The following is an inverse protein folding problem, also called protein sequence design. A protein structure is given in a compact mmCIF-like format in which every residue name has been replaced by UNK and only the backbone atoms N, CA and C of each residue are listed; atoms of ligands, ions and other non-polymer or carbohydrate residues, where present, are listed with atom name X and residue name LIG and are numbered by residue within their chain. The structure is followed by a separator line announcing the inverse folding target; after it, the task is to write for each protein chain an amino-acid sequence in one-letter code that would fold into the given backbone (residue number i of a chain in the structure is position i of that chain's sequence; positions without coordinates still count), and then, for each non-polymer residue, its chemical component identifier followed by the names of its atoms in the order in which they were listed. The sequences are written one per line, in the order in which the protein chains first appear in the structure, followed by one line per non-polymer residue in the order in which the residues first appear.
data_IF_380785818794
#
_entry.id   IF_380785818794
#
_cell.length_a   1.000
_cell.length_b   1.000
_cell.length_c   1.000
_cell.angle_alpha   90.00
_cell.angle_beta   90.00
_cell.angle_gamma   90.00
#
_symmetry.space_group_name_H-M   'P 1'
#
loop_
_entity.id
_entity.type
_entity.pdbx_description
1 polymer ?
#
# COMPACT_ATOMS: atom_id res chain seq x y z
N UNK A 1 -22.81 28.36 7.52
CA UNK A 1 -21.92 27.45 8.30
C UNK A 1 -22.19 25.83 7.63
N UNK A 2 -23.51 25.54 7.09
CA UNK A 2 -23.52 24.04 6.36
C UNK A 2 -22.53 23.53 5.36
N UNK A 3 -22.43 24.70 4.53
CA UNK A 3 -21.60 23.79 3.44
C UNK A 3 -20.07 23.87 3.65
N UNK A 4 -19.56 24.18 4.82
CA UNK A 4 -18.09 24.10 5.09
C UNK A 4 -17.79 22.88 6.11
N UNK A 5 -18.93 22.88 6.53
CA UNK A 5 -19.40 21.29 7.52
C UNK A 5 -19.04 19.77 6.33
N UNK A 6 -20.14 20.00 4.98
CA UNK A 6 -20.19 19.38 3.91
C UNK A 6 -18.68 19.09 3.42
N UNK A 7 -17.68 20.15 2.88
CA UNK A 7 -16.59 20.54 2.39
C UNK A 7 -16.07 19.18 3.42
N UNK A 8 -15.94 19.50 4.63
CA UNK A 8 -14.63 19.02 5.50
C UNK A 8 -14.85 17.50 5.77
N UNK A 9 -16.37 16.97 5.72
CA UNK A 9 -16.83 15.77 5.84
C UNK A 9 -16.33 14.90 4.15
N UNK A 10 -16.07 15.83 3.37
CA UNK A 10 -15.61 15.14 2.01
C UNK A 10 -14.29 15.20 1.98
N UNK A 11 -13.48 16.13 2.24
CA UNK A 11 -11.95 16.22 2.47
C UNK A 11 -11.53 14.91 3.46
N UNK A 12 -12.46 14.21 4.54
CA UNK A 12 -12.21 13.37 5.67
C UNK A 12 -12.79 12.19 4.68
N UNK A 13 -13.38 11.82 3.77
CA UNK A 13 -13.78 10.70 3.02
C UNK A 13 -12.75 10.38 2.33
N UNK A 14 -12.26 11.50 1.41
CA UNK A 14 -10.86 11.38 0.74
C UNK A 14 -9.81 11.08 1.26
N UNK A 15 -9.71 11.44 1.71
CA UNK A 15 -8.10 11.04 2.81
C UNK A 15 -8.56 9.77 3.50
N UNK A 16 -9.40 9.24 3.79
CA UNK A 16 -9.89 7.92 4.23
C UNK A 16 -9.81 6.49 3.22
N UNK A 17 -10.43 7.23 2.13
CA UNK A 17 -10.22 6.27 0.95
C UNK A 17 -9.04 6.42 0.05
N UNK A 18 -8.00 7.59 0.72
CA UNK A 18 -6.36 7.04 -0.24
C UNK A 18 -6.00 6.11 0.64
N UNK A 19 -5.90 6.86 2.43
CA UNK A 19 -5.58 5.55 3.01
C UNK A 19 -5.69 4.23 2.85
N UNK A 20 -7.14 3.55 3.10
CA UNK A 20 -7.52 2.42 2.42
C UNK A 20 -7.06 2.19 1.44
N UNK A 21 -6.74 2.72 -0.19
CA UNK A 21 -6.49 2.38 -1.08
C UNK A 21 -4.81 1.81 -0.87
N UNK A 22 -4.26 2.84 -0.13
CA UNK A 22 -2.83 2.43 0.05
C UNK A 22 -2.39 1.03 0.82
N UNK A 23 -3.46 1.15 1.99
CA UNK A 23 -2.93 -0.63 2.68
C UNK A 23 -3.45 -1.59 2.08
N UNK A 24 -4.60 -1.28 0.84
CA UNK A 24 -4.82 -2.21 0.09
C UNK A 24 -4.33 -2.41 -1.21
N UNK A 25 -3.67 -2.33 -1.97
CA UNK A 25 -2.88 -2.21 -2.88
C UNK A 25 -1.21 -1.61 -2.64
N UNK A 26 -1.05 -1.15 -2.03
CA UNK A 26 0.45 -0.47 -1.48
C UNK A 26 1.37 -1.49 -0.79
N UNK A 27 0.70 -1.40 0.24
CA UNK A 27 1.12 -2.80 1.41
C UNK A 27 1.42 -3.98 0.27
N UNK A 28 0.21 -4.82 -0.21
CA UNK A 28 0.65 -6.11 0.07
C UNK A 28 1.40 -6.10 -1.66
N UNK A 29 1.95 -4.80 -2.66
CA UNK A 29 2.59 -5.12 -3.75
C UNK A 29 3.93 -5.07 -3.24
N UNK A 30 3.96 -4.13 -2.37
CA UNK A 30 5.62 -3.99 -1.67
C UNK A 30 5.72 -5.06 -0.99
N UNK A 31 5.39 -5.90 -0.10
CA UNK A 31 5.46 -7.49 0.74
C UNK A 31 5.52 -8.21 -0.31
N UNK A 32 5.04 -8.60 -1.59
CA UNK A 32 5.29 -9.24 -2.70
C UNK A 32 6.39 -9.22 -3.38
N UNK A 33 7.14 -7.91 -3.67
CA UNK A 33 7.99 -7.63 -4.17
C UNK A 33 9.71 -7.91 -3.30
N UNK A 34 9.30 -7.65 -2.14
CA UNK A 34 10.31 -7.84 -1.17
C UNK A 34 10.31 -9.66 -0.95
N UNK A 35 8.79 -10.36 -1.15
CA UNK A 35 9.57 -12.02 -1.08
C UNK A 35 9.89 -12.51 -2.21
N UNK A 36 9.99 -11.50 -3.35
CA UNK A 36 10.80 -12.11 -5.04
C UNK A 36 12.00 -11.34 -4.70
N UNK A 37 12.58 -10.36 -3.43
CA UNK A 37 13.65 -10.33 -4.06
C UNK A 37 14.72 -10.78 -2.54
N UNK A 38 14.14 -11.27 -1.73
CA UNK A 38 14.05 -12.77 -0.62
C UNK A 38 14.63 -13.49 -1.62
N UNK A 39 13.49 -14.24 -2.63
CA UNK A 39 13.62 -15.18 -3.60
C UNK A 39 14.71 -15.26 -3.74
N UNK A 40 15.55 -14.24 -4.87
CA UNK A 40 16.16 -14.49 -5.70
C UNK A 40 17.50 -13.95 -4.75
N UNK A 41 18.00 -13.34 -4.16
CA UNK A 41 18.92 -13.10 -3.72
C UNK A 41 19.42 -14.60 -2.62
N UNK A 42 18.79 -14.98 -1.82
CA UNK A 42 18.99 -15.99 -0.99
C UNK A 42 18.25 -17.34 -1.65
N UNK A 43 17.34 -18.04 -2.49
CA UNK A 43 17.24 -19.28 -3.10
C UNK A 43 18.19 -19.06 -4.25
N UNK A 44 18.25 -18.33 -5.50
CA UNK A 44 18.88 -18.67 -6.51
C UNK A 44 20.80 -18.85 -6.09
N UNK A 45 21.10 -17.77 -5.15
CA UNK A 45 22.50 -18.53 -4.94
C UNK A 45 22.40 -19.67 -4.03
N UNK A 46 21.49 -19.98 -3.83
CA UNK A 46 21.81 -21.20 -2.70
C UNK A 46 21.76 -22.66 -3.93
N UNK A 47 21.00 -22.46 -5.34
CA UNK A 47 21.02 -23.28 -5.48
C UNK A 47 21.99 -23.63 -6.48
N UNK A 48 22.11 -22.49 -6.45
CA UNK A 48 23.36 -22.46 -7.69
C UNK A 48 24.66 -22.62 -7.17
N UNK A 49 24.67 -23.52 -6.36
CA UNK A 49 25.99 -24.33 -5.07
C UNK A 49 25.88 -25.28 -5.23
#
# INVERSE_FOLDING_TARGET
MRYKRKEHFKRMRHKKAINIFLYTLVMPSIVILLGYLVACVIILPYMSK
#
